data_IF_689308007443
#
_entry.id   IF_689308007443
#
_cell.length_a   1.000
_cell.length_b   1.000
_cell.length_c   1.000
_cell.angle_alpha   90.00
_cell.angle_beta   90.00
_cell.angle_gamma   90.00
#
_symmetry.space_group_name_H-M   'P 1'
#
loop_
_entity.id
_entity.type
_entity.pdbx_description
1 polymer ?
#
# COMPACT_ATOMS: atom_id res chain seq x y z
N UNK A 1 -53.49 -76.27 26.82
CA UNK A 1 -51.93 -76.36 26.77
C UNK A 1 -52.46 -75.20 24.98
N UNK A 2 -51.78 -73.98 25.32
CA UNK A 2 -51.10 -73.50 24.12
C UNK A 2 -50.94 -72.17 24.47
N UNK A 3 -49.81 -71.18 24.82
CA UNK A 3 -49.85 -70.03 24.71
C UNK A 3 -48.59 -69.19 23.69
N UNK A 4 -49.16 -68.88 22.82
CA UNK A 4 -48.48 -67.82 22.20
C UNK A 4 -47.98 -66.56 22.73
N UNK A 5 -46.42 -66.77 22.35
CA UNK A 5 -45.65 -65.85 22.77
C UNK A 5 -45.69 -64.63 21.73
N UNK A 6 -45.69 -63.40 22.72
CA UNK A 6 -45.77 -61.88 21.62
C UNK A 6 -44.58 -61.49 22.05
N UNK A 7 -43.43 -61.13 20.84
CA UNK A 7 -42.32 -60.33 20.46
C UNK A 7 -42.17 -59.02 20.68
N UNK A 8 -41.97 -58.15 22.13
CA UNK A 8 -41.35 -57.14 22.42
C UNK A 8 -39.98 -56.66 21.60
N UNK A 9 -40.42 -55.46 20.70
CA UNK A 9 -39.33 -54.88 19.97
C UNK A 9 -38.43 -54.16 21.08
N UNK A 10 -37.20 -54.11 20.81
CA UNK A 10 -36.35 -53.18 21.81
C UNK A 10 -35.92 -52.16 21.42
N UNK A 11 -36.31 -50.78 22.03
CA UNK A 11 -36.00 -49.37 21.54
C UNK A 11 -34.28 -49.60 21.21
N UNK A 12 -33.99 -49.29 19.92
CA UNK A 12 -32.70 -48.74 19.97
C UNK A 12 -31.94 -47.44 19.77
N UNK A 13 -31.60 -47.49 21.07
CA UNK A 13 -30.56 -46.20 21.49
C UNK A 13 -30.10 -45.05 20.89
N UNK A 14 -30.59 -43.99 21.43
CA UNK A 14 -30.92 -42.23 20.91
C UNK A 14 -29.68 -42.18 21.21
N UNK A 15 -28.07 -42.55 21.55
CA UNK A 15 -26.89 -42.14 21.63
C UNK A 15 -26.03 -41.58 20.56
N UNK A 16 -26.40 -42.01 19.18
CA UNK A 16 -26.12 -41.56 17.93
C UNK A 16 -26.31 -40.18 17.35
N UNK A 17 -27.56 -39.50 18.07
CA UNK A 17 -27.65 -38.58 17.72
C UNK A 17 -27.03 -36.94 18.61
N UNK A 18 -26.94 -37.19 19.56
CA UNK A 18 -26.22 -36.47 20.53
C UNK A 18 -24.81 -35.61 19.87
N UNK A 19 -23.80 -36.74 19.58
CA UNK A 19 -22.54 -36.39 18.91
C UNK A 19 -22.94 -35.80 18.00
N UNK A 20 -23.71 -36.16 16.66
CA UNK A 20 -24.50 -34.92 15.57
C UNK A 20 -25.00 -33.75 15.83
N UNK A 21 -25.69 -33.48 16.91
CA UNK A 21 -26.27 -32.31 17.45
C UNK A 21 -24.59 -31.45 17.59
N UNK A 22 -23.51 -31.98 18.46
CA UNK A 22 -22.54 -31.04 19.39
C UNK A 22 -21.82 -30.83 17.62
N UNK A 23 -21.12 -31.29 16.96
CA UNK A 23 -20.70 -31.64 15.89
C UNK A 23 -21.00 -30.32 15.02
N UNK A 24 -22.36 -30.88 14.70
CA UNK A 24 -22.90 -29.46 13.91
C UNK A 24 -23.38 -28.22 14.79
N UNK A 25 -23.49 -27.95 15.35
CA UNK A 25 -22.92 -26.83 16.31
C UNK A 25 -22.22 -25.94 16.64
N UNK A 26 -20.92 -27.06 16.77
CA UNK A 26 -19.59 -26.22 16.32
C UNK A 26 -19.36 -25.61 15.05
N UNK A 27 -19.58 -26.53 13.91
CA UNK A 27 -19.29 -26.26 12.79
C UNK A 27 -20.39 -24.91 12.40
N UNK A 28 -21.59 -24.85 13.09
CA UNK A 28 -22.11 -23.30 12.70
C UNK A 28 -21.31 -22.21 13.25
N UNK A 29 -21.06 -22.60 14.72
CA UNK A 29 -20.08 -21.74 15.10
C UNK A 29 -19.26 -20.81 14.71
N UNK A 30 -18.29 -22.04 14.21
CA UNK A 30 -17.13 -21.83 12.87
C UNK A 30 -17.59 -20.90 11.84
N UNK A 31 -18.80 -21.63 11.01
CA UNK A 31 -18.64 -20.60 9.71
C UNK A 31 -20.00 -19.46 10.36
N UNK A 32 -20.23 -18.93 11.41
CA UNK A 32 -20.79 -17.68 12.12
C UNK A 32 -19.64 -16.94 12.45
N UNK A 33 -18.44 -17.27 13.20
CA UNK A 33 -17.46 -16.48 12.82
C UNK A 33 -16.91 -16.08 11.65
N UNK A 34 -16.81 -16.94 10.69
CA UNK A 34 -15.98 -16.97 9.44
C UNK A 34 -16.91 -15.53 8.25
N UNK A 35 -18.50 -15.62 8.88
CA UNK A 35 -19.36 -14.55 8.47
C UNK A 35 -18.92 -13.40 9.57
N UNK A 36 -18.36 -12.79 10.03
CA UNK A 36 -18.46 -11.82 10.78
C UNK A 36 -17.63 -11.41 10.36
N UNK A 37 -16.19 -11.91 9.84
CA UNK A 37 -14.87 -11.45 9.47
C UNK A 37 -15.38 -11.24 8.05
N UNK A 38 -16.50 -11.95 7.57
CA UNK A 38 -16.53 -11.24 5.94
C UNK A 38 -17.23 -10.19 5.29
N UNK A 39 -17.93 -9.70 6.28
CA UNK A 39 -18.45 -8.49 6.30
C UNK A 39 -17.37 -7.13 5.72
N UNK A 40 -16.30 -7.18 6.36
CA UNK A 40 -14.87 -6.33 6.62
C UNK A 40 -14.43 -6.59 4.93
N UNK A 41 -14.00 -8.15 4.66
CA UNK A 41 -13.61 -8.68 3.33
C UNK A 41 -14.87 -8.45 2.28
N UNK A 42 -15.70 -8.72 2.24
CA UNK A 42 -16.73 -8.04 1.17
C UNK A 42 -16.56 -6.69 1.19
N UNK A 43 -16.48 -5.61 1.97
CA UNK A 43 -16.73 -4.10 1.82
C UNK A 43 -15.63 -3.53 0.76
N UNK A 44 -14.51 -4.20 1.48
CA UNK A 44 -12.76 -4.16 0.42
C UNK A 44 -13.26 -4.56 -0.79
N UNK A 45 -13.87 -5.45 -1.04
CA UNK A 45 -14.07 -6.15 -2.57
C UNK A 45 -14.79 -5.51 -3.80
N UNK A 46 -16.05 -5.44 -2.96
CA UNK A 46 -16.31 -4.17 -3.54
C UNK A 46 -16.11 -3.06 -4.01
N UNK A 47 -15.12 -2.71 -3.25
CA UNK A 47 -14.53 -0.90 -3.75
C UNK A 47 -13.20 -1.43 -4.76
N UNK A 48 -12.93 -2.48 -4.72
CA UNK A 48 -11.79 -3.29 -5.50
C UNK A 48 -13.28 -3.40 -6.40
N UNK A 49 -13.98 -4.16 -6.72
CA UNK A 49 -14.76 -4.13 -7.69
C UNK A 49 -15.35 -3.09 -8.83
N UNK A 50 -15.95 -1.64 -7.97
CA UNK A 50 -16.35 -0.90 -8.75
C UNK A 50 -15.26 0.14 -9.01
N UNK A 51 -13.86 -0.48 -8.70
CA UNK A 51 -12.49 0.18 -9.26
C UNK A 51 -12.44 -0.25 -10.44
N UNK A 52 -12.65 -1.72 -10.97
CA UNK A 52 -12.41 -2.17 -11.92
C UNK A 52 -13.48 -1.86 -13.59
N UNK A 53 -14.26 -2.16 -13.51
CA UNK A 53 -14.94 -1.55 -14.33
C UNK A 53 -14.77 -0.31 -15.19
N UNK A 54 -13.87 0.64 -14.82
CA UNK A 54 -13.06 1.81 -15.89
C UNK A 54 -12.07 1.27 -16.52
N UNK A 55 -11.38 -0.15 -15.67
CA UNK A 55 -10.18 -0.14 -16.17
C UNK A 55 -9.98 -1.42 -17.61
N UNK A 56 -10.94 -1.90 -17.69
CA UNK A 56 -11.20 -2.71 -19.03
C UNK A 56 -10.52 -1.96 -20.07
N UNK A 57 -10.57 -0.56 -20.49
CA UNK A 57 -10.05 -0.08 -21.70
C UNK A 57 -8.16 -0.26 -21.83
N UNK A 58 -7.39 -0.27 -20.34
CA UNK A 58 -6.11 -0.50 -20.24
C UNK A 58 -5.65 -1.56 -20.41
N UNK A 59 -6.23 -2.70 -20.48
CA UNK A 59 -5.79 -4.28 -20.70
C UNK A 59 -5.67 -4.17 -21.83
N UNK A 60 -5.96 -3.95 -22.90
CA UNK A 60 -5.97 -4.14 -24.22
C UNK A 60 -4.21 -3.64 -24.86
N UNK A 61 -3.71 -2.81 -24.11
CA UNK A 61 -2.47 -2.14 -24.85
C UNK A 61 -1.46 -2.90 -24.01
N UNK A 62 -1.19 -3.68 -22.95
CA UNK A 62 -0.04 -4.51 -22.28
C UNK A 62 0.09 -5.98 -23.43
N UNK A 63 -1.04 -6.16 -23.92
CA UNK A 63 -0.94 -7.31 -24.80
C UNK A 63 -0.86 -7.78 -26.20
N UNK A 64 -0.60 -6.53 -26.49
CA UNK A 64 -0.19 -5.99 -27.77
C UNK A 64 1.52 -5.81 -28.00
N UNK A 65 2.16 -5.87 -27.02
CA UNK A 65 3.54 -5.19 -27.10
C UNK A 65 4.45 -6.72 -26.26
N UNK A 66 3.47 -7.39 -25.80
CA UNK A 66 3.92 -8.84 -24.40
C UNK A 66 3.63 -10.24 -25.81
N UNK A 67 3.19 -10.27 -26.45
CA UNK A 67 2.91 -11.11 -27.53
C UNK A 67 3.46 -11.08 -28.63
N UNK A 68 4.43 -10.30 -29.15
CA UNK A 68 5.72 -10.27 -30.04
C UNK A 68 6.84 -11.55 -29.77
N UNK A 69 6.88 -11.92 -28.75
CA UNK A 69 7.68 -12.57 -28.14
C UNK A 69 7.52 -14.11 -27.37
N UNK A 70 6.08 -14.50 -27.97
CA UNK A 70 6.02 -15.85 -27.73
C UNK A 70 6.30 -16.09 -25.89
N UNK A 71 6.48 -17.67 -25.73
CA UNK A 71 7.00 -18.04 -24.40
C UNK A 71 8.40 -17.99 -23.86
N UNK A 72 8.71 -17.13 -24.31
CA UNK A 72 10.30 -16.79 -24.53
C UNK A 72 10.38 -15.41 -23.34
N UNK A 73 9.34 -14.83 -23.65
CA UNK A 73 9.08 -13.74 -23.18
C UNK A 73 8.40 -13.64 -21.79
N UNK A 74 7.43 -14.82 -21.45
CA UNK A 74 7.02 -15.92 -19.97
C UNK A 74 8.46 -16.10 -19.08
N UNK A 75 9.74 -16.44 -19.66
CA UNK A 75 10.59 -17.17 -19.46
C UNK A 75 11.58 -16.16 -18.59
N UNK A 76 11.18 -15.00 -19.02
CA UNK A 76 12.70 -14.30 -18.87
C UNK A 76 11.85 -13.16 -17.52
N UNK A 77 10.81 -13.00 -17.46
CA UNK A 77 9.69 -12.67 -16.17
C UNK A 77 9.99 -13.25 -15.19
N UNK A 78 9.79 -15.06 -15.36
CA UNK A 78 10.03 -16.11 -14.52
C UNK A 78 11.51 -15.97 -13.63
N UNK A 79 12.36 -15.99 -14.92
CA UNK A 79 13.86 -15.78 -14.50
C UNK A 79 14.36 -14.78 -13.80
N UNK A 80 14.01 -13.85 -13.34
CA UNK A 80 14.16 -12.86 -11.72
C UNK A 80 15.06 -11.92 -12.91
N UNK A 81 15.76 -11.47 -14.41
CA UNK A 81 16.32 -10.76 -14.77
C UNK A 81 15.23 -9.39 -15.04
N UNK A 82 14.32 -9.09 -14.76
CA UNK A 82 13.75 -7.78 -14.86
C UNK A 82 13.65 -7.13 -13.83
N UNK A 83 13.82 -6.36 -13.13
CA UNK A 83 12.99 -5.68 -11.20
C UNK A 83 12.01 -5.05 -11.74
N UNK A 84 11.09 -6.02 -11.73
CA UNK A 84 9.52 -5.93 -11.57
C UNK A 84 9.10 -4.85 -10.28
N UNK A 85 8.65 -3.40 -10.82
CA UNK A 85 8.62 -2.79 -9.60
C UNK A 85 8.06 -3.20 -8.59
N UNK A 86 9.11 -3.38 -7.19
CA UNK A 86 8.33 -3.92 -6.04
C UNK A 86 6.40 -3.19 -5.19
N UNK A 87 6.03 -4.05 -5.63
CA UNK A 87 4.97 -3.24 -5.02
C UNK A 87 4.56 -3.22 -3.93
N UNK A 88 4.04 -2.83 -3.19
CA UNK A 88 3.81 -2.25 -1.76
C UNK A 88 3.02 -3.40 -1.28
N UNK A 89 3.28 -4.09 -0.17
CA UNK A 89 2.48 -4.88 0.23
C UNK A 89 1.06 -4.56 1.32
N UNK A 90 -0.06 -5.68 1.08
CA UNK A 90 -0.92 -5.05 1.51
C UNK A 90 -1.14 -4.66 3.00
N UNK A 91 0.09 -5.06 4.05
CA UNK A 91 0.24 -4.84 5.38
C UNK A 91 1.25 -3.52 5.49
N UNK A 92 1.26 -2.34 4.57
CA UNK A 92 2.11 -1.76 4.75
C UNK A 92 1.89 -1.02 5.91
N UNK A 93 2.48 -0.49 6.82
CA UNK A 93 2.39 0.17 8.14
C UNK A 93 1.84 1.46 7.47
N UNK A 94 0.68 2.01 8.16
CA UNK A 94 -0.01 2.89 7.80
C UNK A 94 0.53 4.13 8.73
N UNK A 95 1.45 4.77 7.70
CA UNK A 95 2.22 6.36 9.30
C UNK A 95 1.09 7.15 9.09
N UNK A 96 0.85 7.74 10.04
CA UNK A 96 -0.16 8.03 11.19
C UNK A 96 0.14 8.38 12.51
N UNK A 97 0.59 10.02 12.81
CA UNK A 97 0.85 10.44 13.60
C UNK A 97 1.30 12.19 13.20
N UNK A 98 1.70 12.71 14.53
CA UNK A 98 1.57 14.30 14.75
C UNK A 98 3.48 14.04 14.88
N UNK A 99 4.39 14.80 14.21
CA UNK A 99 5.62 14.62 14.03
C UNK A 99 6.30 16.02 14.24
N UNK A 100 7.20 16.46 15.43
CA UNK A 100 8.00 17.15 15.82
C UNK A 100 9.07 17.98 14.25
N UNK A 101 9.55 18.93 14.03
CA UNK A 101 10.74 18.73 13.30
C UNK A 101 12.24 18.41 14.08
N UNK A 102 12.62 17.91 13.38
CA UNK A 102 14.53 17.16 13.70
C UNK A 102 15.15 17.96 13.84
N UNK A 103 14.98 18.94 13.10
CA UNK A 103 16.31 20.04 12.73
C UNK A 103 15.62 21.49 12.68
N UNK A 104 16.27 22.64 12.85
CA UNK A 104 16.60 23.78 12.92
C UNK A 104 15.55 24.23 11.26
N UNK A 105 16.06 23.78 10.47
CA UNK A 105 15.90 23.74 8.72
C UNK A 105 14.96 23.41 8.58
N UNK A 106 13.87 21.94 8.79
CA UNK A 106 12.77 21.95 8.72
C UNK A 106 11.40 22.33 9.64
N UNK A 107 12.36 23.06 10.88
CA UNK A 107 11.07 23.76 11.83
C UNK A 107 10.76 25.31 11.24
N UNK A 108 11.94 25.60 10.36
CA UNK A 108 11.48 26.85 9.27
C UNK A 108 11.00 26.79 8.29
N UNK A 109 11.22 25.61 7.93
CA UNK A 109 10.65 25.02 6.23
C UNK A 109 8.70 25.22 6.14
N UNK A 110 8.92 23.84 7.15
CA UNK A 110 7.63 23.19 7.38
C UNK A 110 7.04 23.13 8.68
N UNK A 111 7.73 23.51 9.37
CA UNK A 111 7.13 23.34 10.90
C UNK A 111 6.65 21.83 11.26
N UNK A 112 6.05 21.32 12.18
CA UNK A 112 5.67 20.51 12.18
C UNK A 112 4.38 19.57 10.98
N UNK A 113 4.69 18.11 11.38
CA UNK A 113 4.13 17.11 10.18
C UNK A 113 2.86 16.29 10.73
N UNK A 114 1.64 16.17 10.43
CA UNK A 114 0.95 15.25 10.16
C UNK A 114 0.64 14.27 9.23
N UNK A 115 0.85 12.93 9.94
CA UNK A 115 0.72 11.78 8.95
C UNK A 115 -0.95 11.34 8.88
N UNK A 116 -1.88 10.73 8.02
CA UNK A 116 -2.68 10.07 8.21
C UNK A 116 -3.33 9.63 6.85
N UNK A 117 -2.40 8.21 6.60
CA UNK A 117 -2.72 7.68 5.75
C UNK A 117 -2.07 8.59 4.33
N UNK A 118 -2.57 8.59 3.30
CA UNK A 118 -2.40 9.44 2.04
C UNK A 118 -2.43 10.64 2.20
N UNK A 119 -2.60 10.96 3.30
CA UNK A 119 -2.45 12.76 3.84
C UNK A 119 -1.22 13.29 4.39
N UNK A 120 -0.44 14.32 3.70
CA UNK A 120 0.80 14.89 4.31
C UNK A 120 -0.21 16.34 5.11
N UNK A 121 -0.22 16.44 6.30
CA UNK A 121 -0.20 17.86 6.55
C UNK A 121 1.14 19.02 7.13
N UNK A 122 1.64 19.84 6.60
CA UNK A 122 2.54 20.37 7.21
C UNK A 122 2.24 21.81 7.77
N UNK A 123 2.60 22.21 8.50
CA UNK A 123 2.47 23.32 9.89
C UNK A 123 2.44 24.58 9.15
N UNK A 124 3.37 24.45 8.14
CA UNK A 124 3.24 26.06 7.35
C UNK A 124 2.19 25.67 5.91
N UNK A 125 1.02 25.31 6.06
CA UNK A 125 -0.10 25.39 5.60
C UNK A 125 0.01 24.46 4.09
N UNK A 126 0.98 23.57 3.75
CA UNK A 126 1.15 22.69 2.45
C UNK A 126 -0.21 21.27 2.91
N UNK A 127 -0.80 20.80 2.51
CA UNK A 127 -1.30 19.41 2.41
C UNK A 127 -0.83 18.80 1.37
N UNK A 128 -0.69 17.79 1.12
CA UNK A 128 -0.43 17.08 0.10
C UNK A 128 -0.92 15.48 0.49
N UNK A 129 -2.14 15.51 -0.62
CA UNK A 129 -3.23 14.30 -0.75
C UNK A 129 -2.13 13.42 -1.77
N UNK A 130 -1.63 12.42 -1.38
CA UNK A 130 -1.41 10.97 -1.95
C UNK A 130 -1.84 10.14 -2.06
N UNK A 131 -1.02 8.77 -2.89
CA UNK A 131 -1.78 7.64 -3.72
C UNK A 131 -0.03 6.64 -3.23
N UNK A 132 0.15 5.56 -3.28
CA UNK A 132 1.76 5.11 -3.56
C UNK A 132 1.79 4.81 -4.38
N UNK A 133 2.96 4.49 -5.24
CA UNK A 133 3.37 4.80 -6.34
C UNK A 133 4.22 3.37 -6.14
N UNK A 134 5.19 3.16 -5.14
CA UNK A 134 6.14 1.65 -5.30
C UNK A 134 7.11 1.95 -4.13
N UNK A 135 7.64 1.17 -4.12
CA UNK A 135 8.98 0.81 -2.68
C UNK A 135 10.27 0.72 -3.34
N UNK A 136 10.98 1.91 -3.27
CA UNK A 136 12.34 2.41 -3.75
C UNK A 136 13.25 1.65 -2.99
N UNK A 137 14.53 1.05 -3.31
CA UNK A 137 15.62 0.84 -2.22
C UNK A 137 16.44 1.62 -2.12
N UNK A 138 17.31 2.58 -1.03
CA UNK A 138 17.84 3.20 -0.42
C UNK A 138 18.90 3.37 -1.33
N UNK A 139 19.92 2.30 -2.18
CA UNK A 139 20.78 2.72 -3.06
C UNK A 139 20.52 3.01 -4.49
N UNK A 140 18.91 2.79 -4.60
CA UNK A 140 18.44 3.50 -5.42
C UNK A 140 18.77 5.00 -6.33
N UNK A 141 19.25 4.86 -7.20
CA UNK A 141 19.63 6.82 -7.79
C UNK A 141 18.54 7.51 -8.47
N UNK A 142 18.03 8.33 -7.74
CA UNK A 142 16.53 9.03 -8.29
C UNK A 142 17.01 10.43 -9.42
N UNK A 143 18.39 10.60 -9.51
CA UNK A 143 18.60 11.60 -10.80
C UNK A 143 19.68 11.06 -11.40
N UNK A 144 20.07 12.04 -12.35
CA UNK A 144 20.80 11.49 -13.54
C UNK A 144 22.49 11.66 -12.79
N UNK A 145 22.66 12.35 -11.74
CA UNK A 145 23.89 12.16 -11.30
C UNK A 145 24.31 11.25 -10.58
N UNK A 146 23.25 9.81 -10.27
CA UNK A 146 23.54 9.12 -9.52
C UNK A 146 23.86 9.42 -8.01
N UNK A 147 22.89 10.62 -7.51
CA UNK A 147 22.21 10.43 -6.21
C UNK A 147 21.39 9.35 -5.58
N UNK A 148 21.61 8.56 -4.59
CA UNK A 148 20.95 7.76 -3.80
C UNK A 148 20.27 8.21 -2.47
N UNK A 149 18.96 7.46 -2.47
CA UNK A 149 17.98 7.13 -1.57
C UNK A 149 19.26 7.91 -0.36
N UNK A 150 19.85 6.81 0.25
CA UNK A 150 20.45 6.24 1.57
C UNK A 150 21.35 7.43 1.45
N UNK A 151 22.53 8.27 0.84
CA UNK A 151 23.30 8.82 0.91
C UNK A 151 22.35 10.60 1.07
N UNK A 152 21.10 10.82 0.67
CA UNK A 152 20.33 11.86 1.41
C UNK A 152 19.53 11.71 2.08
N UNK A 153 19.39 10.73 2.64
CA UNK A 153 18.17 10.78 3.40
C UNK A 153 19.03 10.15 5.21
N UNK A 154 20.39 9.78 4.73
CA UNK A 154 21.33 9.28 5.22
C UNK A 154 20.93 8.29 6.64
N UNK A 155 20.72 7.26 5.21
CA UNK A 155 20.19 5.70 5.97
C UNK A 155 20.51 4.60 5.15
N UNK A 156 20.49 3.52 5.57
CA UNK A 156 21.23 2.40 4.79
C UNK A 156 20.82 2.27 3.48
N UNK A 157 21.57 1.65 3.06
CA UNK A 157 20.93 1.17 1.44
C UNK A 157 20.39 0.39 0.86
N UNK A 158 19.64 -0.79 1.91
CA UNK A 158 18.94 -1.65 2.08
C UNK A 158 17.55 -0.91 2.28
N UNK A 159 17.48 0.09 3.16
CA UNK A 159 16.13 1.00 3.28
C UNK A 159 15.30 1.27 2.80
N UNK A 160 13.84 0.60 3.39
CA UNK A 160 12.59 0.86 2.03
C UNK A 160 12.21 2.45 2.06
N UNK A 161 12.26 3.33 1.24
CA UNK A 161 11.59 3.94 0.83
C UNK A 161 10.14 4.36 0.10
N UNK A 162 9.40 4.74 0.90
CA UNK A 162 8.12 4.71 0.23
C UNK A 162 7.87 5.99 -0.90
N UNK A 163 7.88 5.37 -2.29
CA UNK A 163 7.32 6.66 -3.08
C UNK A 163 5.69 6.74 -3.28
N UNK A 164 5.18 8.11 -2.82
CA UNK A 164 3.92 8.15 -3.29
C UNK A 164 3.90 9.41 -4.31
N UNK A 165 2.84 9.21 -5.31
CA UNK A 165 2.36 10.31 -6.15
C UNK A 165 1.20 11.26 -5.53
N UNK A 166 1.71 12.68 -5.78
CA UNK A 166 0.52 13.68 -5.23
C UNK A 166 -0.62 13.85 -6.02
N UNK A 167 -1.06 13.72 -5.60
CA UNK A 167 -2.51 13.92 -5.88
C UNK A 167 -3.54 14.78 -5.82
N UNK A 168 -4.29 15.32 -7.05
CA UNK A 168 -5.22 16.63 -6.77
C UNK A 168 -6.75 16.26 -5.58
N UNK A 169 -6.70 17.31 -4.56
CA UNK A 169 -7.24 17.19 -3.29
C UNK A 169 -8.88 16.65 -4.04
N UNK A 170 -9.09 17.26 -5.16
CA UNK A 170 -10.59 16.60 -5.38
C UNK A 170 -10.41 16.47 -7.17
N UNK A 171 -11.84 16.07 -7.60
CA UNK A 171 -11.13 15.27 -8.84
C UNK A 171 -11.92 16.69 -9.67
N UNK A 172 -10.88 16.75 -10.77
CA UNK A 172 -10.78 17.85 -11.98
C UNK A 172 -10.13 19.22 -11.49
N UNK A 173 -9.67 19.12 -10.19
CA UNK A 173 -8.69 19.87 -10.17
C UNK A 173 -6.95 19.59 -10.34
N UNK A 174 -6.16 20.47 -9.96
CA UNK A 174 -4.90 20.34 -10.49
C UNK A 174 -4.51 20.56 -9.27
N UNK A 175 -3.63 20.07 -8.97
CA UNK A 175 -2.28 20.16 -7.79
C UNK A 175 -1.66 21.40 -8.01
N UNK A 176 -1.95 22.49 -6.74
CA UNK A 176 -0.78 23.57 -7.11
C UNK A 176 0.26 23.96 -6.88
N UNK A 177 0.64 25.05 -7.42
CA UNK A 177 2.71 25.23 -7.09
C UNK A 177 2.40 25.57 -5.57
N UNK A 178 3.66 25.03 -5.28
CA UNK A 178 4.32 25.25 -3.60
C UNK A 178 5.64 26.32 -3.49
N UNK A 179 5.90 27.02 -2.70
CA UNK A 179 7.14 27.75 -2.59
C UNK A 179 8.36 26.71 -2.31
N UNK A 180 7.87 25.30 -1.69
CA UNK A 180 8.70 24.34 -1.46
C UNK A 180 9.29 23.38 -2.63
N UNK A 181 8.38 24.04 -3.48
CA UNK A 181 8.84 23.75 -5.10
C UNK A 181 9.29 24.78 -5.86
N UNK A 182 9.88 26.11 -5.56
CA UNK A 182 10.11 27.30 -6.20
C UNK A 182 9.62 27.62 -6.87
N UNK A 183 8.24 27.41 -7.20
CA UNK A 183 6.56 28.16 -6.92
C UNK A 183 6.30 26.87 -7.92
N UNK A 184 6.70 25.61 -8.49
CA UNK A 184 6.74 24.26 -9.12
C UNK A 184 5.61 23.45 -8.59
N UNK A 185 4.64 22.97 -9.58
CA UNK A 185 3.74 21.89 -8.86
C UNK A 185 4.87 20.39 -8.20
N UNK A 186 4.28 20.40 -6.91
CA UNK A 186 4.75 19.09 -6.90
C UNK A 186 3.87 17.41 -7.17
N UNK A 187 5.22 16.60 -7.87
CA UNK A 187 4.43 15.46 -8.38
C UNK A 187 4.60 14.29 -7.46
N UNK A 188 5.74 14.03 -6.47
CA UNK A 188 5.99 12.48 -5.85
C UNK A 188 6.68 13.47 -4.58
N UNK A 189 6.75 12.13 -3.84
CA UNK A 189 6.57 12.11 -2.03
C UNK A 189 7.65 10.94 -2.11
N UNK A 190 8.49 10.93 -1.42
CA UNK A 190 9.58 9.85 -0.83
C UNK A 190 9.33 9.92 0.53
N UNK A 191 8.91 8.70 1.24
CA UNK A 191 8.93 9.04 2.63
C UNK A 191 9.37 8.04 3.35
N UNK A 192 10.55 7.92 3.81
CA UNK A 192 11.51 6.88 5.04
C UNK A 192 10.62 6.92 6.49
N UNK A 193 10.51 6.00 6.76
CA UNK A 193 9.40 5.96 8.41
C UNK A 193 10.47 4.87 9.16
N UNK A 194 11.53 5.51 10.13
CA UNK A 194 12.00 4.91 10.82
C UNK A 194 11.29 4.58 12.32
N UNK A 195 11.76 3.99 13.42
CA UNK A 195 11.08 3.80 14.81
C UNK A 195 10.48 5.18 15.50
N UNK A 196 11.30 6.17 15.31
CA UNK A 196 10.91 7.23 16.24
C UNK A 196 11.01 9.03 14.64
N UNK A 197 11.77 8.49 13.85
CA UNK A 197 11.68 9.60 12.84
C UNK A 197 10.76 9.26 11.43
N UNK A 198 10.37 10.41 11.21
CA UNK A 198 10.11 10.20 9.40
C UNK A 198 11.37 11.21 8.66
N UNK A 199 11.20 11.04 7.37
CA UNK A 199 12.14 11.92 6.97
C UNK A 199 11.30 12.07 5.53
N UNK A 200 11.30 12.94 4.60
CA UNK A 200 10.51 13.43 3.43
C UNK A 200 11.01 14.15 2.47
N UNK A 201 10.91 13.46 1.37
CA UNK A 201 11.59 14.12 0.22
C UNK A 201 10.56 14.48 -0.90
N UNK A 202 10.35 15.59 -1.49
CA UNK A 202 9.70 16.32 -2.13
C UNK A 202 9.96 16.55 -3.48
N UNK A 203 9.67 15.82 -4.65
CA UNK A 203 9.69 16.28 -6.38
C UNK A 203 8.37 16.92 -6.91
N UNK A 204 9.43 17.72 -8.03
CA UNK A 204 8.08 18.09 -9.31
C UNK A 204 7.36 17.49 -9.36
N UNK A 205 6.21 17.70 -10.27
CA UNK A 205 5.41 17.07 -11.23
C UNK A 205 6.04 16.75 -12.39
N UNK A 206 6.00 15.52 -12.80
CA UNK A 206 6.43 14.69 -13.88
C UNK A 206 7.88 14.20 -13.99
N UNK A 207 8.42 14.34 -12.83
CA UNK A 207 9.28 13.94 -12.39
C UNK A 207 9.17 11.62 -12.61
N UNK A 208 10.14 11.49 -13.57
CA UNK A 208 10.52 9.85 -13.04
C UNK A 208 11.73 9.55 -12.29
N UNK A 209 11.09 9.21 -11.35
CA UNK A 209 11.83 8.93 -10.30
C UNK A 209 13.20 7.95 -10.60
N UNK A 210 14.51 8.14 -10.83
CA UNK A 210 15.41 7.24 -11.80
C UNK A 210 16.81 7.73 -11.78
N UNK A 211 17.41 6.83 -12.74
CA UNK A 211 18.80 7.22 -12.59
C UNK A 211 18.84 7.98 -14.12
N UNK A 212 17.11 8.77 -14.76
CA UNK A 212 16.94 9.29 -16.13
C UNK A 212 16.86 10.60 -15.56
N UNK A 213 16.59 11.24 -14.29
CA UNK A 213 15.51 11.64 -13.79
C UNK A 213 16.47 13.28 -13.92
N UNK A 214 15.96 14.23 -14.52
CA UNK A 214 16.61 15.74 -14.29
C UNK A 214 17.15 15.69 -12.59
N UNK A 215 18.12 16.45 -12.75
CA UNK A 215 19.39 16.97 -11.41
C UNK A 215 18.32 18.03 -10.60
N UNK A 216 17.32 18.68 -11.15
CA UNK A 216 16.80 19.92 -10.20
C UNK A 216 15.09 19.38 -9.94
N UNK A 217 15.27 18.50 -10.22
CA UNK A 217 13.37 17.77 -9.68
C UNK A 217 13.45 17.35 -8.26
N UNK A 218 14.37 17.67 -7.10
CA UNK A 218 14.04 17.27 -6.04
C UNK A 218 14.02 19.00 -5.27
N UNK A 219 12.86 19.24 -4.63
CA UNK A 219 12.48 20.55 -4.10
C UNK A 219 12.74 20.65 -2.77
N UNK A 220 12.89 19.54 -1.97
CA UNK A 220 13.46 19.46 -0.90
C UNK A 220 13.60 18.37 0.16
N UNK A 221 13.96 17.96 1.28
CA UNK A 221 13.88 17.09 2.12
C UNK A 221 13.56 17.42 3.14
N UNK A 222 13.22 17.28 4.50
CA UNK A 222 12.62 17.64 5.98
C UNK A 222 13.00 16.65 6.99
N UNK A 223 12.82 16.69 8.10
CA UNK A 223 13.35 15.37 8.84
C UNK A 223 12.44 15.62 9.83
N UNK A 224 11.76 14.61 10.13
CA UNK A 224 10.93 14.92 11.73
C UNK A 224 11.44 14.00 12.55
N UNK A 225 10.73 14.26 13.66
CA UNK A 225 10.30 13.07 15.16
C UNK A 225 9.66 12.82 15.68
N UNK A 226 9.41 11.57 16.41
CA UNK A 226 8.01 11.36 17.25
C UNK A 226 8.20 12.69 18.24
N UNK A 227 6.86 12.76 18.93
CA UNK A 227 6.90 13.91 19.65
C UNK A 227 7.72 13.94 20.92
#
# INVERSE_FOLDING_TARGET
MTATAVSRSKSRSNRGLKGLAGTLGFVCLVLFLLAIEQKQAMDAWAAVRDQALPAAGRVIGWVKDGASDGLDGLKSVASGDSEAPRAATPNAVVLAGKFRPADDATREAVGDATFTGGMIRLEKGLALRTRPLRIASGDEAFNATGRTFAAELDARTDAQIELRTVIAPQGGQTVASTPLCGGAVPGVVAVLHRQDRVEVMLFRERTIIGPDAATDTLCGVWRFRAP
#
